data_IF_268744821073
#
_entry.id   IF_268744821073
#
_cell.length_a   1.000
_cell.length_b   1.000
_cell.length_c   1.000
_cell.angle_alpha   90.00
_cell.angle_beta   90.00
_cell.angle_gamma   90.00
#
_symmetry.space_group_name_H-M   'P 1'
#
loop_
_entity.id
_entity.type
_entity.pdbx_description
1 polymer ?
#
# COMPACT_ATOMS: atom_id res chain seq x y z
N UNK A 1 -0.05 -4.93 8.87
CA UNK A 1 0.20 -5.34 7.00
C UNK A 1 1.52 -5.73 7.23
N UNK A 2 3.08 -5.02 7.75
CA UNK A 2 4.08 -5.63 7.28
C UNK A 2 4.23 -6.52 8.37
N UNK A 3 3.85 -6.53 9.66
CA UNK A 3 4.74 -7.67 10.86
C UNK A 3 3.70 -9.19 9.90
N UNK A 4 2.26 -9.24 9.38
CA UNK A 4 2.02 -10.19 8.85
C UNK A 4 2.31 -10.88 8.13
N UNK A 5 3.31 -10.60 7.56
CA UNK A 5 3.88 -11.23 6.53
C UNK A 5 3.50 -11.66 4.92
N UNK A 6 2.36 -10.85 5.08
CA UNK A 6 1.36 -10.54 3.89
C UNK A 6 2.08 -9.72 2.40
N UNK A 7 3.00 -9.07 3.02
CA UNK A 7 3.40 -7.48 1.99
C UNK A 7 4.85 -8.29 1.51
N UNK A 8 5.12 -8.22 0.53
CA UNK A 8 6.51 -8.60 -0.16
C UNK A 8 7.64 -7.58 0.19
N UNK A 9 8.70 -8.49 0.64
CA UNK A 9 9.79 -7.31 1.09
C UNK A 9 9.97 -6.11 -0.27
N UNK A 10 9.59 -6.21 -1.10
CA UNK A 10 9.54 -4.91 -2.12
C UNK A 10 9.28 -4.17 -2.08
N UNK A 11 7.64 -4.29 -1.30
CA UNK A 11 7.31 -3.21 -1.12
C UNK A 11 7.50 -2.38 0.10
N UNK A 12 8.08 -2.95 1.17
CA UNK A 12 8.50 -2.24 1.98
C UNK A 12 9.90 -1.50 1.45
N UNK A 13 10.61 -2.01 0.88
CA UNK A 13 12.24 -1.55 0.57
C UNK A 13 11.62 -0.44 -0.78
N UNK A 14 11.04 -0.73 -1.16
CA UNK A 14 10.84 0.41 -2.74
C UNK A 14 9.68 1.57 -1.75
N UNK A 15 8.29 0.96 -1.14
CA UNK A 15 7.67 2.26 -0.70
C UNK A 15 7.64 2.85 0.76
N UNK A 16 7.82 2.10 1.53
CA UNK A 16 8.30 1.98 3.01
C UNK A 16 9.56 2.93 3.83
N UNK A 17 10.55 2.62 3.20
CA UNK A 17 11.95 2.39 3.29
C UNK A 17 12.61 3.88 2.28
N UNK A 18 11.80 3.40 1.03
CA UNK A 18 12.58 4.63 -0.38
C UNK A 18 11.83 5.54 -0.89
N UNK A 19 11.52 5.42 -1.87
CA UNK A 19 10.09 6.57 -2.77
C UNK A 19 9.04 6.41 -1.83
N UNK A 20 8.63 6.66 -0.89
CA UNK A 20 7.28 6.98 -0.27
C UNK A 20 6.52 7.95 -0.89
N UNK A 21 6.94 8.48 -1.45
CA UNK A 21 6.66 9.77 -2.36
C UNK A 21 5.51 9.30 -3.56
N UNK A 22 6.37 7.78 -4.49
CA UNK A 22 5.16 7.34 -4.92
C UNK A 22 4.65 6.58 -4.54
N UNK A 23 3.90 6.21 -3.25
CA UNK A 23 2.88 5.54 -2.53
C UNK A 23 1.37 6.13 -2.88
N UNK A 24 0.63 4.92 -3.92
CA UNK A 24 -0.85 6.44 -4.57
C UNK A 24 -0.94 6.18 -2.90
N UNK A 25 -1.52 5.74 -1.95
CA UNK A 25 -2.21 5.72 -1.52
C UNK A 25 -2.22 6.58 -0.38
N UNK A 26 -1.18 7.33 0.13
CA UNK A 26 -0.69 8.49 0.52
C UNK A 26 -1.08 9.54 -0.20
N UNK A 27 -1.11 9.57 -1.77
CA UNK A 27 -1.77 10.56 -2.71
C UNK A 27 -2.77 10.98 -2.36
N UNK A 28 -3.86 9.84 -2.61
CA UNK A 28 -4.75 9.53 -2.33
C UNK A 28 -5.05 9.98 -1.32
N UNK A 29 -4.71 9.70 0.01
CA UNK A 29 -5.19 10.76 1.32
C UNK A 29 -4.81 11.71 1.19
N UNK A 30 -3.68 12.49 0.83
CA UNK A 30 -3.48 14.12 0.38
C UNK A 30 -4.35 14.65 -0.22
N UNK A 31 -5.45 13.90 -1.31
CA UNK A 31 -6.03 14.75 -2.22
C UNK A 31 -7.53 14.16 -1.40
N UNK A 32 -7.66 13.48 -0.06
CA UNK A 32 -9.29 13.49 0.42
C UNK A 32 -9.89 12.46 -0.16
N UNK A 33 -8.69 11.81 -1.46
CA UNK A 33 -9.54 10.49 -1.99
C UNK A 33 -10.09 9.10 -1.03
N UNK A 34 -11.13 8.90 -1.22
CA UNK A 34 -10.99 6.98 -0.40
C UNK A 34 -10.43 6.34 -1.28
N UNK A 35 -9.47 5.40 -0.53
CA UNK A 35 -9.29 4.18 -1.15
C UNK A 35 -9.27 3.13 -0.53
N UNK A 36 -9.69 1.81 -0.53
CA UNK A 36 -9.79 0.38 0.18
C UNK A 36 -8.44 0.18 0.57
N UNK A 37 -8.98 -0.87 1.92
CA UNK A 37 -7.79 -1.16 2.70
C UNK A 37 -7.08 -2.14 2.00
N UNK A 38 -7.47 -2.83 1.29
CA UNK A 38 -6.65 -3.65 0.51
C UNK A 38 -5.98 -3.09 -0.69
N UNK A 39 -5.75 -1.87 -0.73
CA UNK A 39 -4.77 -1.57 -1.85
C UNK A 39 -3.72 -1.58 -1.48
N UNK A 40 -2.87 -1.97 -2.58
CA UNK A 40 -1.19 -1.73 -2.53
C UNK A 40 -0.20 -0.39 -2.60
N UNK A 41 1.03 0.05 -2.32
CA UNK A 41 1.35 0.99 -2.23
C UNK A 41 1.31 1.97 -3.43
N UNK A 42 1.22 0.86 -4.72
CA UNK A 42 1.47 0.97 -6.27
C UNK A 42 0.58 1.82 -6.72
N UNK A 43 -1.14 1.05 -6.04
CA UNK A 43 -2.87 1.53 -6.70
C UNK A 43 -3.36 -0.19 -6.71
N UNK A 44 -2.47 -0.77 -6.81
CA UNK A 44 -3.02 -1.85 -7.37
C UNK A 44 -3.94 -2.74 -5.97
N UNK A 45 -5.00 -3.44 -6.59
CA UNK A 45 -6.39 -4.09 -5.70
C UNK A 45 -5.33 -5.03 -5.77
N UNK A 46 -5.49 -5.90 -4.60
CA UNK A 46 -5.10 -7.01 -3.82
C UNK A 46 -6.31 -7.67 -3.58
N UNK A 47 -6.94 -8.12 -3.82
CA UNK A 47 -8.54 -8.52 -3.38
C UNK A 47 -8.06 -10.01 -2.20
N UNK A 48 -6.85 -10.55 -2.48
CA UNK A 48 -6.31 -11.17 -1.16
C UNK A 48 -6.15 -10.77 -0.09
N UNK A 49 -6.06 -9.39 0.27
CA UNK A 49 -5.66 -8.29 1.32
C UNK A 49 -7.76 -8.40 1.73
N UNK A 50 -8.29 -8.55 1.07
CA UNK A 50 -9.89 -7.84 1.50
C UNK A 50 -10.62 -9.07 2.64
N UNK A 51 -9.47 -10.21 2.72
CA UNK A 51 -9.80 -11.30 4.28
C UNK A 51 -9.10 -11.27 5.81
N UNK A 52 -8.71 -9.80 5.50
CA UNK A 52 -7.79 -10.14 6.97
C UNK A 52 -8.67 -8.27 7.44
#
# INVERSE_FOLDING_TARGET
FYEAGVVEEKWIKEYCKGNWWNCIRYQMEEKGEPHPDWMLPDGSIDERLKRF
#
